data_IF_170447720085
#
_entry.id   IF_170447720085
#
_cell.length_a   1.000
_cell.length_b   1.000
_cell.length_c   1.000
_cell.angle_alpha   90.00
_cell.angle_beta   90.00
_cell.angle_gamma   90.00
#
_symmetry.space_group_name_H-M   'P 1'
#
loop_
_entity.id
_entity.type
_entity.pdbx_description
1 polymer ?
#
# COMPACT_ATOMS: atom_id res chain seq x y z
N UNK A 1 -17.65 21.47 59.51
CA UNK A 1 -19.34 21.63 58.78
C UNK A 1 -18.92 21.07 57.49
N UNK A 2 -19.95 20.23 56.67
CA UNK A 2 -20.24 19.51 55.76
C UNK A 2 -19.06 18.94 54.82
N UNK A 3 -19.29 17.13 54.86
CA UNK A 3 -18.99 16.32 54.19
C UNK A 3 -19.98 16.06 52.89
N UNK A 4 -19.32 15.90 52.27
CA UNK A 4 -20.55 15.34 51.14
C UNK A 4 -20.16 14.18 49.85
N UNK A 5 -19.86 12.86 50.07
CA UNK A 5 -20.13 11.43 49.52
C UNK A 5 -21.36 12.03 48.39
N UNK A 6 -20.69 11.58 46.75
CA UNK A 6 -19.99 10.32 46.48
C UNK A 6 -21.35 9.82 45.71
N UNK A 7 -21.01 9.30 44.71
CA UNK A 7 -21.96 9.06 43.52
C UNK A 7 -20.99 8.53 42.36
N UNK A 8 -20.84 6.92 42.43
CA UNK A 8 -20.47 5.78 41.94
C UNK A 8 -21.80 5.22 40.40
N UNK A 9 -21.60 5.84 39.46
CA UNK A 9 -22.25 5.51 38.23
C UNK A 9 -21.84 4.50 37.63
N UNK A 10 -22.69 3.47 37.62
CA UNK A 10 -22.72 1.95 37.55
C UNK A 10 -23.17 1.99 35.73
N UNK A 11 -21.98 1.36 34.90
CA UNK A 11 -22.41 1.56 33.58
C UNK A 11 -23.06 0.22 33.11
N UNK A 12 -24.49 0.79 32.33
CA UNK A 12 -25.45 -0.25 32.18
C UNK A 12 -25.03 -0.99 30.69
N UNK A 13 -24.16 -2.01 30.61
CA UNK A 13 -24.48 -3.03 29.30
C UNK A 13 -25.67 -3.34 28.83
N UNK A 14 -25.81 -2.46 27.43
CA UNK A 14 -27.20 -2.63 26.64
C UNK A 14 -26.78 -4.21 25.42
N UNK A 15 -27.46 -5.26 25.80
CA UNK A 15 -26.82 -6.27 24.72
C UNK A 15 -28.14 -5.76 23.57
N UNK A 16 -26.63 -6.14 22.39
CA UNK A 16 -27.88 -5.75 21.49
C UNK A 16 -28.44 -7.30 20.44
N UNK A 17 -29.54 -7.13 20.18
CA UNK A 17 -30.38 -8.62 19.69
C UNK A 17 -29.31 -8.41 18.16
N UNK A 18 -29.07 -10.04 18.30
CA UNK A 18 -28.28 -10.90 17.35
C UNK A 18 -29.36 -11.11 16.21
N UNK A 19 -29.70 -10.16 15.34
CA UNK A 19 -30.72 -10.56 13.90
C UNK A 19 -29.51 -11.45 12.95
N UNK A 20 -29.64 -12.80 12.96
CA UNK A 20 -29.36 -13.53 11.33
C UNK A 20 -29.82 -12.59 9.82
N UNK A 21 -29.25 -12.66 8.80
CA UNK A 21 -29.45 -12.40 7.72
C UNK A 21 -30.25 -13.40 7.22
N UNK A 22 -31.39 -13.43 6.39
CA UNK A 22 -32.10 -14.42 5.87
C UNK A 22 -30.88 -14.85 4.48
N UNK A 23 -30.96 -16.12 4.72
CA UNK A 23 -30.29 -16.72 2.88
C UNK A 23 -31.13 -16.75 1.73
N UNK A 24 -29.89 -16.63 0.64
CA UNK A 24 -30.44 -16.20 -1.01
C UNK A 24 -31.49 -17.24 -1.07
N UNK A 25 -32.35 -17.41 -1.95
CA UNK A 25 -33.15 -17.97 -2.81
C UNK A 25 -32.66 -18.64 -4.13
N UNK A 26 -32.44 -20.02 -3.64
CA UNK A 26 -31.68 -20.77 -5.24
C UNK A 26 -32.74 -20.59 -6.22
N UNK A 27 -31.65 -19.89 -7.65
CA UNK A 27 -32.04 -19.86 -8.63
C UNK A 27 -31.50 -21.40 -9.60
N UNK A 28 -32.21 -22.39 -10.13
CA UNK A 28 -31.60 -23.05 -11.20
C UNK A 28 -31.24 -22.72 -12.63
N UNK A 29 -30.11 -22.99 -13.05
CA UNK A 29 -29.52 -22.33 -14.61
C UNK A 29 -30.23 -23.39 -15.42
N UNK A 30 -30.69 -22.89 -16.44
CA UNK A 30 -31.19 -23.48 -17.97
C UNK A 30 -30.34 -23.95 -18.57
N UNK A 31 -30.72 -25.41 -19.68
CA UNK A 31 -30.01 -26.55 -19.99
C UNK A 31 -29.05 -25.52 -21.43
N UNK A 32 -28.07 -26.02 -22.06
CA UNK A 32 -27.19 -26.04 -22.77
C UNK A 32 -28.25 -26.15 -24.22
N UNK A 33 -28.28 -25.48 -25.66
CA UNK A 33 -28.17 -25.96 -26.44
C UNK A 33 -27.25 -26.62 -27.33
N UNK A 34 -27.19 -27.34 -27.57
CA UNK A 34 -26.80 -28.23 -29.12
C UNK A 34 -25.88 -27.35 -30.23
N UNK A 35 -24.70 -28.44 -30.54
CA UNK A 35 -23.62 -28.59 -31.10
C UNK A 35 -24.43 -28.36 -32.94
N UNK A 36 -24.06 -27.79 -34.01
CA UNK A 36 -23.63 -28.23 -34.85
C UNK A 36 -22.58 -27.82 -35.97
N UNK A 37 -21.95 -29.06 -36.32
CA UNK A 37 -20.37 -28.74 -36.78
C UNK A 37 -20.68 -28.82 -38.21
N UNK A 38 -19.30 -28.42 -38.82
CA UNK A 38 -19.74 -28.49 -40.76
C UNK A 38 -19.54 -27.82 -41.21
N UNK A 39 -19.03 -27.16 -42.39
CA UNK A 39 -17.52 -27.71 -42.99
C UNK A 39 -17.46 -26.56 -44.19
N UNK A 40 -16.09 -26.41 -44.30
CA UNK A 40 -15.75 -26.19 -45.51
C UNK A 40 -15.39 -24.69 -46.18
N UNK A 41 -14.55 -23.79 -46.80
CA UNK A 41 -13.63 -23.82 -47.77
C UNK A 41 -12.43 -22.81 -47.75
N UNK A 42 -11.63 -23.11 -47.71
CA UNK A 42 -10.33 -22.81 -48.08
C UNK A 42 -10.55 -21.54 -49.48
N UNK A 43 -9.99 -20.33 -49.02
CA UNK A 43 -9.68 -19.54 -50.52
C UNK A 43 -8.52 -18.83 -49.63
N UNK A 44 -7.57 -19.19 -50.00
CA UNK A 44 -6.06 -17.98 -50.25
C UNK A 44 -6.51 -16.96 -50.62
N UNK A 45 -5.94 -15.51 -50.13
CA UNK A 45 -5.74 -14.54 -50.49
C UNK A 45 -5.03 -13.64 -49.55
N UNK A 46 -3.36 -14.45 -50.67
CA UNK A 46 -2.25 -13.73 -49.99
C UNK A 46 -2.81 -11.71 -50.19
N UNK A 47 -2.71 -11.07 -49.21
CA UNK A 47 -2.76 -9.87 -49.26
C UNK A 47 -2.17 -8.56 -48.20
N UNK A 48 -1.17 -8.74 -48.89
CA UNK A 48 -0.45 -7.45 -48.40
C UNK A 48 0.19 -7.11 -47.09
N UNK A 49 1.41 -7.83 -46.83
CA UNK A 49 2.52 -7.17 -45.78
C UNK A 49 2.80 -6.05 -46.21
N UNK A 50 1.92 -5.10 -45.45
CA UNK A 50 2.08 -3.71 -45.10
C UNK A 50 3.33 -3.64 -44.54
N UNK A 51 4.13 -2.62 -44.27
CA UNK A 51 5.29 -2.45 -43.53
C UNK A 51 4.46 -2.46 -41.71
N UNK A 52 4.41 -3.44 -40.97
CA UNK A 52 4.13 -3.34 -39.54
C UNK A 52 5.28 -2.23 -39.19
N UNK A 53 5.10 -1.04 -38.71
CA UNK A 53 5.80 -0.18 -37.85
C UNK A 53 5.57 -0.75 -36.52
N UNK A 54 6.97 -0.64 -36.07
CA UNK A 54 7.11 -1.60 -34.68
C UNK A 54 6.56 -0.55 -34.12
N UNK A 55 5.48 -0.25 -33.84
CA UNK A 55 4.85 0.91 -32.27
C UNK A 55 4.67 0.38 -31.06
N UNK A 56 5.23 -1.14 -31.08
CA UNK A 56 4.98 -1.37 -29.64
C UNK A 56 5.90 -1.13 -28.78
N UNK A 57 5.62 -0.83 -28.13
CA UNK A 57 6.18 -0.63 -26.43
C UNK A 57 6.70 -2.02 -26.40
N UNK A 58 8.21 -1.42 -25.93
CA UNK A 58 8.76 -3.12 -25.31
C UNK A 58 7.59 -3.53 -24.07
N UNK A 59 7.54 -4.92 -23.88
CA UNK A 59 7.25 -5.36 -22.34
C UNK A 59 7.96 -6.30 -22.21
N UNK A 60 8.16 -6.55 -20.83
CA UNK A 60 8.92 -7.54 -19.96
C UNK A 60 8.31 -8.08 -19.35
N UNK A 61 8.24 -9.52 -19.04
CA UNK A 61 8.22 -10.30 -17.87
C UNK A 61 8.83 -10.46 -16.19
N UNK A 62 8.09 -9.99 -15.64
CA UNK A 62 8.85 -9.56 -13.89
C UNK A 62 7.94 -10.29 -12.96
N UNK A 63 8.86 -10.90 -12.12
CA UNK A 63 8.29 -11.70 -10.95
C UNK A 63 8.63 -10.75 -9.60
N UNK A 64 7.90 -9.98 -9.07
CA UNK A 64 7.63 -8.97 -8.05
C UNK A 64 7.45 -10.02 -6.84
N UNK A 65 7.87 -9.69 -6.20
CA UNK A 65 7.65 -10.17 -4.35
C UNK A 65 7.62 -9.01 -3.58
N UNK A 66 6.14 -9.22 -3.49
CA UNK A 66 5.52 -7.75 -2.94
C UNK A 66 4.45 -8.08 -1.68
N UNK A 67 4.63 -7.37 -0.34
CA UNK A 67 4.05 -8.06 0.69
C UNK A 67 4.05 -9.26 0.82
N UNK A 68 4.71 -10.10 0.52
CA UNK A 68 5.36 -11.54 1.11
C UNK A 68 4.93 -12.64 0.08
N UNK A 69 4.13 -12.19 -1.46
CA UNK A 69 3.39 -12.62 -2.43
C UNK A 69 4.34 -12.40 -3.61
N UNK A 70 4.48 -13.84 -4.49
CA UNK A 70 5.11 -13.31 -5.59
C UNK A 70 3.62 -13.05 -6.84
N UNK A 71 4.23 -12.36 -7.85
CA UNK A 71 3.25 -11.69 -8.68
C UNK A 71 3.99 -11.67 -10.19
N UNK A 72 3.65 -12.58 -10.95
CA UNK A 72 4.43 -12.41 -12.28
C UNK A 72 3.94 -11.74 -13.53
N UNK A 73 4.30 -11.05 -13.71
CA UNK A 73 3.60 -9.92 -14.76
C UNK A 73 3.99 -9.63 -15.85
N UNK A 74 3.22 -9.30 -16.98
CA UNK A 74 4.03 -8.74 -18.32
C UNK A 74 3.41 -7.03 -18.38
N UNK A 75 4.52 -6.54 -18.31
CA UNK A 75 4.38 -4.65 -17.90
C UNK A 75 5.20 -4.27 -19.48
N UNK A 76 4.31 -3.31 -19.56
CA UNK A 76 5.08 -2.32 -20.53
C UNK A 76 6.83 -1.73 -19.65
N UNK A 77 8.12 -1.84 -20.49
CA UNK A 77 9.09 -1.85 -19.69
C UNK A 77 9.56 -0.13 -18.95
N UNK A 78 8.48 0.38 -19.06
CA UNK A 78 8.38 2.06 -18.89
C UNK A 78 7.72 2.15 -17.26
N UNK A 79 6.80 1.16 -16.88
CA UNK A 79 6.17 0.54 -15.86
C UNK A 79 6.98 1.32 -14.83
N UNK A 80 6.75 2.48 -14.07
CA UNK A 80 7.44 2.50 -12.44
C UNK A 80 6.65 1.56 -11.65
N UNK A 81 7.84 1.56 -10.44
CA UNK A 81 6.79 0.42 -9.47
C UNK A 81 5.65 0.68 -8.94
N UNK A 82 5.29 2.48 -8.56
CA UNK A 82 4.31 2.91 -8.37
C UNK A 82 3.16 2.40 -9.17
N UNK A 83 3.66 2.62 -10.55
CA UNK A 83 1.97 2.07 -10.99
C UNK A 83 2.09 0.76 -11.32
N UNK A 84 3.22 -0.31 -11.09
CA UNK A 84 2.99 -1.49 -10.96
C UNK A 84 2.11 -2.14 -9.55
N UNK A 85 2.48 -1.42 -8.73
CA UNK A 85 1.63 -1.52 -7.25
C UNK A 85 0.21 -1.01 -7.44
N UNK A 86 0.19 0.15 -8.05
CA UNK A 86 -1.33 0.71 -7.57
C UNK A 86 -2.31 0.56 -9.23
N UNK A 87 -1.68 1.01 -10.38
CA UNK A 87 -2.58 0.41 -11.60
C UNK A 87 -2.58 -1.09 -11.67
N UNK A 88 -1.84 -1.92 -12.25
CA UNK A 88 -1.67 -3.45 -11.93
C UNK A 88 -2.02 -4.30 -11.15
N UNK A 89 -1.72 -3.78 -9.70
CA UNK A 89 -1.56 -4.82 -8.80
C UNK A 89 -3.21 -4.56 -7.51
N UNK A 90 -3.28 -3.07 -8.05
CA UNK A 90 -4.70 -2.42 -6.77
C UNK A 90 -4.13 -2.33 -5.52
N UNK A 91 -2.58 -2.08 -5.15
CA UNK A 91 -2.53 -1.73 -4.20
C UNK A 91 -1.98 -0.29 -3.91
N UNK A 92 -3.59 0.19 -3.67
CA UNK A 92 -3.15 1.92 -4.06
C UNK A 92 -3.43 2.77 -2.40
N UNK A 93 -2.39 2.16 -1.91
CA UNK A 93 -1.92 2.70 -0.48
C UNK A 93 -1.27 3.56 -0.79
N UNK A 94 0.15 2.89 -1.38
CA UNK A 94 0.79 3.78 -2.29
C UNK A 94 0.52 5.00 -3.09
N UNK A 95 0.64 6.40 -2.92
CA UNK A 95 0.66 7.87 -3.10
C UNK A 95 1.04 7.86 -4.43
N UNK A 96 0.33 8.44 -5.81
CA UNK A 96 0.75 9.35 -6.61
C UNK A 96 0.74 10.62 -6.51
N UNK A 97 1.66 11.22 -5.74
CA UNK A 97 1.43 12.69 -5.31
C UNK A 97 2.17 13.71 -6.50
N UNK A 98 3.40 13.39 -6.78
CA UNK A 98 4.03 14.59 -7.62
C UNK A 98 4.80 13.57 -9.30
N UNK A 99 4.67 12.43 -8.68
CA UNK A 99 5.35 11.53 -10.02
C UNK A 99 6.73 12.16 -10.46
N UNK A 100 7.33 12.89 -9.91
CA UNK A 100 8.92 13.42 -9.62
C UNK A 100 9.84 13.16 -8.93
N UNK A 101 9.12 12.51 -8.03
CA UNK A 101 10.04 11.93 -6.60
C UNK A 101 10.38 12.96 -5.63
N UNK A 102 9.47 14.08 -5.72
CA UNK A 102 10.11 15.51 -4.69
C UNK A 102 9.16 15.05 -3.43
N UNK A 103 8.24 14.92 -3.88
CA UNK A 103 6.76 14.40 -2.45
C UNK A 103 7.01 12.90 -1.29
N UNK A 104 7.56 12.21 -1.60
CA UNK A 104 7.52 11.38 -0.69
C UNK A 104 6.11 10.00 -0.89
N UNK A 105 5.18 10.87 -1.09
CA UNK A 105 3.58 9.89 -0.66
C UNK A 105 3.90 8.88 -1.35
N UNK A 106 4.95 8.13 -2.67
CA UNK A 106 5.06 7.24 -3.10
C UNK A 106 6.57 5.76 -2.60
N UNK A 107 6.50 6.45 -1.20
CA UNK A 107 7.38 5.83 -0.75
C UNK A 107 7.14 4.21 -0.26
N UNK A 108 7.99 2.92 -0.72
CA UNK A 108 7.85 1.74 -0.02
C UNK A 108 9.06 1.57 0.09
N UNK A 109 9.33 0.54 0.83
CA UNK A 109 10.22 -0.31 1.38
C UNK A 109 10.88 -1.44 0.70
N UNK A 110 12.12 -1.53 -0.01
CA UNK A 110 12.54 -2.47 -0.79
C UNK A 110 14.02 -3.28 0.13
N UNK A 111 13.96 -4.08 0.53
CA UNK A 111 14.91 -5.03 1.05
C UNK A 111 15.13 -4.05 2.31
N UNK A 112 13.85 -4.23 3.19
CA UNK A 112 14.29 -2.90 4.59
C UNK A 112 14.70 -1.29 4.46
N UNK A 113 14.93 -0.83 2.90
CA UNK A 113 15.15 0.68 2.38
C UNK A 113 14.00 1.45 1.81
N UNK A 114 13.82 2.45 2.44
CA UNK A 114 12.77 3.45 1.85
C UNK A 114 13.35 3.64 0.36
N UNK A 115 12.62 3.40 -0.47
CA UNK A 115 12.35 3.43 -2.00
C UNK A 115 11.17 4.66 -2.42
N UNK A 116 11.91 5.73 -3.60
CA UNK A 116 10.83 6.70 -3.80
C UNK A 116 10.45 5.66 -5.20
N UNK A 117 8.93 5.18 -5.26
CA UNK A 117 8.59 4.41 -6.25
C UNK A 117 8.49 4.83 -7.36
N UNK A 118 7.86 6.21 -7.82
CA UNK A 118 7.68 6.48 -8.92
C UNK A 118 9.10 6.98 -9.83
N UNK A 119 10.03 7.21 -9.35
CA UNK A 119 11.10 7.00 -9.88
C UNK A 119 12.16 5.62 -10.01
N UNK A 120 11.44 4.54 -9.73
CA UNK A 120 11.73 3.14 -9.90
C UNK A 120 11.40 2.49 -10.93
N UNK A 121 11.70 1.78 -12.09
CA UNK A 121 11.05 0.74 -12.82
C UNK A 121 10.93 -0.38 -12.68
N UNK A 122 9.75 -1.01 -12.36
CA UNK A 122 9.31 -2.21 -11.96
C UNK A 122 10.27 -3.52 -12.33
N UNK A 123 10.61 -3.52 -13.18
CA UNK A 123 11.17 -4.45 -14.23
C UNK A 123 13.30 -4.48 -13.62
N UNK A 124 13.22 -3.14 -12.82
CA UNK A 124 14.60 -3.30 -11.68
C UNK A 124 14.49 -3.74 -10.49
N UNK A 125 13.26 -4.74 -9.80
CA UNK A 125 12.79 -4.91 -8.58
C UNK A 125 12.19 -6.19 -8.76
N UNK A 126 12.88 -7.03 -9.47
CA UNK A 126 12.49 -8.35 -10.06
C UNK A 126 13.19 -9.33 -8.71
N UNK A 127 12.46 -10.04 -8.02
CA UNK A 127 13.16 -11.05 -7.05
C UNK A 127 12.80 -9.92 -5.73
N UNK A 128 12.89 -9.02 -5.36
CA UNK A 128 13.44 -8.31 -4.22
C UNK A 128 12.18 -8.04 -3.76
N UNK A 129 12.54 -7.88 -1.85
CA UNK A 129 11.54 -8.14 -1.07
C UNK A 129 10.60 -6.39 -1.13
N UNK A 130 9.46 -6.38 -1.54
CA UNK A 130 8.61 -5.43 -1.99
C UNK A 130 7.76 -4.87 -0.72
N UNK A 131 7.91 -3.54 0.34
CA UNK A 131 6.74 -3.79 1.01
C UNK A 131 6.14 -2.65 1.04
N UNK A 132 4.80 -2.26 1.35
CA UNK A 132 3.93 -1.33 1.11
C UNK A 132 3.32 -1.20 2.51
N UNK A 133 2.09 -0.46 2.11
CA UNK A 133 1.55 0.40 3.52
C UNK A 133 0.54 -0.50 3.72
N UNK A 134 -0.34 -1.23 3.12
CA UNK A 134 -1.06 -2.01 3.58
C UNK A 134 -0.49 -3.70 4.10
N UNK A 135 0.46 -4.04 3.92
CA UNK A 135 1.04 -5.03 4.90
C UNK A 135 1.56 -4.60 6.15
N UNK A 136 1.49 -3.97 6.39
CA UNK A 136 1.65 -3.21 7.79
C UNK A 136 1.38 -3.93 9.05
N UNK A 137 -0.49 -3.82 9.08
CA UNK A 137 -1.16 -4.13 9.62
C UNK A 137 -1.70 -5.81 9.69
N UNK A 138 -1.83 -6.57 10.97
CA UNK A 138 -1.67 -8.08 10.70
C UNK A 138 -2.88 -7.82 11.53
N UNK A 139 -3.47 -9.32 10.95
CA UNK A 139 -4.80 -9.94 11.82
C UNK A 139 -5.90 -8.66 12.45
N UNK A 140 -5.81 -7.44 11.30
CA UNK A 140 -6.43 -6.42 12.44
C UNK A 140 -5.59 -5.53 13.42
N UNK A 141 -4.68 -6.02 13.43
CA UNK A 141 -3.69 -4.72 14.35
C UNK A 141 -2.96 -3.97 13.78
N UNK A 142 -2.77 -2.76 14.27
CA UNK A 142 -2.34 -1.96 13.46
C UNK A 142 -0.55 -2.02 14.01
N UNK A 143 0.82 -1.95 12.78
CA UNK A 143 1.60 -2.00 13.68
C UNK A 143 2.16 -0.08 14.57
N UNK A 144 2.84 -0.42 15.19
CA UNK A 144 3.25 0.68 16.13
C UNK A 144 3.16 1.83 15.82
N UNK A 145 4.02 1.56 14.67
CA UNK A 145 3.77 3.17 13.62
C UNK A 145 3.32 3.98 13.67
N UNK A 146 1.86 2.87 13.01
CA UNK A 146 0.44 3.20 12.45
C UNK A 146 -0.47 3.41 14.05
N UNK A 147 -0.22 2.68 15.05
CA UNK A 147 -1.21 3.36 16.15
C UNK A 147 -0.65 5.13 17.05
N UNK A 148 0.78 4.46 16.75
CA UNK A 148 1.18 6.09 17.38
C UNK A 148 0.61 7.46 16.36
N UNK A 149 0.69 7.54 14.95
CA UNK A 149 0.19 7.83 13.93
C UNK A 149 -1.09 7.87 14.56
N UNK A 150 -1.81 7.66 15.04
CA UNK A 150 -3.32 7.43 15.14
C UNK A 150 -2.87 8.32 16.65
N UNK A 151 -2.28 8.08 17.66
CA UNK A 151 -2.56 8.25 19.10
C UNK A 151 -2.33 10.00 19.15
N UNK A 152 -1.42 10.41 18.37
CA UNK A 152 -0.38 11.70 18.37
C UNK A 152 -1.31 12.57 17.11
N UNK A 153 -2.32 12.19 16.13
CA UNK A 153 -3.13 12.77 15.41
C UNK A 153 -1.94 13.55 13.88
N UNK A 154 -0.65 12.09 13.70
CA UNK A 154 -0.10 12.64 12.71
C UNK A 154 -0.57 12.64 11.22
N UNK A 155 -1.62 13.09 11.43
CA UNK A 155 -2.20 13.18 9.88
C UNK A 155 -3.28 14.00 10.05
N UNK A 156 -4.08 14.45 8.63
CA UNK A 156 -5.11 15.36 8.19
C UNK A 156 -6.07 14.77 7.55
N UNK A 157 -5.41 15.35 5.85
CA UNK A 157 -6.31 14.82 4.74
C UNK A 157 -5.92 12.92 4.31
N UNK A 158 -4.28 12.82 4.97
CA UNK A 158 -4.27 11.13 4.77
C UNK A 158 -3.54 11.03 3.80
N UNK A 159 -3.28 11.91 2.72
CA UNK A 159 -2.57 11.42 1.39
C UNK A 159 -1.43 11.37 1.49
N UNK A 160 -0.13 11.85 2.24
CA UNK A 160 1.16 11.80 2.63
C UNK A 160 1.58 10.55 3.64
N UNK A 161 0.27 10.21 4.33
CA UNK A 161 0.84 9.23 5.22
C UNK A 161 1.19 7.55 5.03
N UNK A 162 0.74 7.47 3.86
CA UNK A 162 1.45 6.05 3.68
C UNK A 162 2.95 5.99 3.05
N UNK A 163 3.04 7.41 3.13
CA UNK A 163 4.98 7.66 2.45
C UNK A 163 5.32 7.73 4.05
N UNK A 164 5.19 9.02 4.91
CA UNK A 164 5.25 8.53 5.98
C UNK A 164 5.56 7.87 6.99
N UNK A 165 4.58 6.75 7.28
CA UNK A 165 4.45 5.78 7.89
C UNK A 165 6.02 4.44 6.98
N UNK A 166 5.65 4.25 5.60
CA UNK A 166 6.65 3.19 5.22
C UNK A 166 8.57 4.15 5.85
N UNK A 167 8.50 5.37 5.47
CA UNK A 167 9.88 5.78 5.91
C UNK A 167 10.41 6.08 7.28
N UNK A 168 9.33 6.13 8.61
CA UNK A 168 9.42 6.27 9.77
C UNK A 168 9.33 4.40 10.17
N UNK A 169 8.92 3.64 9.73
CA UNK A 169 9.19 2.07 9.62
C UNK A 169 10.99 1.90 9.51
N UNK A 170 10.96 2.19 7.89
CA UNK A 170 12.03 2.25 7.57
C UNK A 170 13.61 2.66 8.41
N UNK A 171 13.46 3.76 9.26
CA UNK A 171 14.04 4.69 9.81
C UNK A 171 13.85 3.98 10.90
N UNK A 172 13.01 3.43 11.83
CA UNK A 172 12.90 2.57 13.17
C UNK A 172 14.14 1.48 13.08
N UNK A 173 13.72 0.79 12.31
CA UNK A 173 14.34 -0.99 11.69
C UNK A 173 15.54 -0.44 11.98
N UNK A 174 15.87 0.68 10.95
CA UNK A 174 17.52 0.61 10.62
C UNK A 174 18.18 1.11 12.30
N UNK A 175 17.62 2.35 13.14
CA UNK A 175 17.94 2.59 14.17
C UNK A 175 18.20 1.70 15.36
N UNK A 176 17.19 0.53 15.09
CA UNK A 176 17.23 -0.76 15.77
C UNK A 176 18.64 -1.90 15.35
N UNK A 177 18.56 -1.87 14.22
CA UNK A 177 20.05 -3.07 13.77
C UNK A 177 21.21 -2.11 14.48
N UNK A 178 21.20 -0.78 13.84
CA UNK A 178 22.49 -0.07 14.88
C UNK A 178 22.24 0.42 15.93
N UNK A 179 21.56 -0.02 17.27
CA UNK A 179 21.59 0.18 18.26
C UNK A 179 21.31 1.75 18.69
N UNK A 180 20.43 2.36 17.98
CA UNK A 180 21.00 4.18 17.80
C UNK A 180 19.91 4.42 18.11
N UNK A 181 19.65 5.53 19.07
CA UNK A 181 18.20 6.21 19.09
C UNK A 181 18.66 7.72 18.14
N UNK A 182 17.33 8.49 17.88
CA UNK A 182 17.23 9.40 16.77
C UNK A 182 17.06 11.00 17.75
N UNK A 183 17.84 12.05 17.75
CA UNK A 183 17.23 13.20 18.24
C UNK A 183 16.68 13.69 17.39
N UNK A 184 15.67 14.91 17.55
CA UNK A 184 14.61 15.38 16.50
C UNK A 184 15.24 15.57 14.91
N UNK A 185 16.28 16.36 15.36
CA UNK A 185 17.21 16.67 14.50
C UNK A 185 17.26 16.05 13.12
N UNK A 186 18.06 14.94 13.93
CA UNK A 186 17.86 13.89 13.17
C UNK A 186 16.39 13.16 12.46
N UNK A 187 15.50 12.91 13.17
CA UNK A 187 14.35 12.31 12.60
C UNK A 187 13.75 13.44 11.00
N UNK A 188 13.68 14.76 11.89
CA UNK A 188 13.67 16.08 10.76
C UNK A 188 14.28 15.62 9.19
N UNK A 189 16.03 15.54 9.40
CA UNK A 189 16.25 15.07 8.08
C UNK A 189 15.85 13.87 7.76
N UNK A 190 16.08 12.28 8.46
CA UNK A 190 15.25 11.43 7.66
C UNK A 190 14.24 11.54 6.78
N UNK A 191 13.12 12.25 7.46
CA UNK A 191 11.85 12.41 7.06
C UNK A 191 11.44 13.24 6.07
N UNK A 192 12.92 14.23 5.81
CA UNK A 192 12.16 15.47 4.83
C UNK A 192 11.75 14.96 3.46
N UNK A 193 12.33 13.72 3.25
CA UNK A 193 11.70 13.07 1.71
C UNK A 193 9.96 13.22 1.55
N UNK A 194 9.52 13.23 2.56
CA UNK A 194 8.10 13.08 2.83
C UNK A 194 7.03 14.35 3.15
N UNK A 195 6.46 15.29 1.81
CA UNK A 195 6.11 16.71 2.52
C UNK A 195 4.57 16.43 2.57
N UNK A 196 4.61 17.08 3.79
CA UNK A 196 2.92 17.00 4.45
C UNK A 196 2.78 18.61 3.74
N UNK A 197 1.82 18.75 3.31
CA UNK A 197 1.11 20.15 3.00
C UNK A 197 0.07 20.51 4.29
N UNK A 198 -0.33 19.78 5.19
CA UNK A 198 -1.40 19.84 5.93
C UNK A 198 -0.71 20.33 7.36
N UNK A 199 0.77 20.06 7.10
CA UNK A 199 2.03 20.79 8.07
C UNK A 199 1.84 19.62 9.54
N UNK A 200 1.52 18.51 8.93
CA UNK A 200 1.48 17.55 10.54
C UNK A 200 2.93 17.18 11.06
N UNK A 201 3.70 17.88 10.12
CA UNK A 201 4.94 16.88 10.91
C UNK A 201 5.56 16.93 12.39
N UNK A 202 4.92 18.00 13.27
CA UNK A 202 5.38 18.26 14.78
C UNK A 202 4.85 16.97 15.20
N UNK A 203 3.42 16.79 15.21
CA UNK A 203 2.59 15.14 15.41
C UNK A 203 3.21 13.82 14.55
N UNK A 204 3.94 14.26 13.69
CA UNK A 204 4.52 12.83 13.05
C UNK A 204 5.65 12.54 13.69
N UNK A 205 6.67 13.94 14.03
CA UNK A 205 7.72 13.41 15.20
C UNK A 205 7.43 12.46 16.44
N UNK A 206 6.34 13.48 17.14
CA UNK A 206 6.10 12.88 18.11
C UNK A 206 5.53 11.54 18.01
N UNK A 207 4.60 11.14 17.00
CA UNK A 207 4.34 9.53 16.74
C UNK A 207 5.97 8.73 16.80
N UNK A 208 6.64 9.01 16.14
CA UNK A 208 7.90 8.24 15.82
C UNK A 208 8.77 8.49 17.34
N UNK A 209 8.82 9.36 18.09
CA UNK A 209 9.27 9.71 19.49
C UNK A 209 8.84 7.97 20.37
N UNK A 210 7.65 8.56 19.99
CA UNK A 210 6.72 7.49 20.53
C UNK A 210 7.03 6.14 20.71
N UNK A 211 6.97 5.50 19.43
CA UNK A 211 7.62 4.24 18.95
C UNK A 211 9.16 3.85 19.47
N UNK A 212 9.90 4.82 19.49
CA UNK A 212 11.26 4.33 20.33
C UNK A 212 11.30 4.31 21.53
N UNK A 213 10.50 5.35 22.22
CA UNK A 213 10.46 4.84 23.90
C UNK A 213 9.81 4.08 24.19
N UNK A 214 8.66 3.07 23.68
CA UNK A 214 8.24 1.85 23.99
C UNK A 214 8.85 0.70 23.42
N UNK A 215 9.99 0.70 23.13
CA UNK A 215 11.74 -0.26 22.86
C UNK A 215 12.49 -0.20 24.34
#
# INVERSE_FOLDING_TARGET
MKQKHGETGTRSSGSAPSGSPPSPPSGSPPPPASDSAASGSTSSAAAGSGPSSPSGVPHVDVALRVNGVCHALRLDARVTLLDALRDVLGLTGTKKGCDQGACGACTVAVDGRPVVACLALAAQYEGRAITTVESLAADGVLHPVQAAFVRHDAFQCGYCTPGQIMSAVCLLAAGEAEGRTYTDEEIREAMSGNICRCGAYPHIRAAIHDVLAER
#
